data_IF_760301004038
#
_entry.id   IF_760301004038
#
_cell.length_a   1.000
_cell.length_b   1.000
_cell.length_c   1.000
_cell.angle_alpha   90.00
_cell.angle_beta   90.00
_cell.angle_gamma   90.00
#
_symmetry.space_group_name_H-M   'P 1'
#
loop_
_entity.id
_entity.type
_entity.pdbx_description
1 polymer ?
#
# COMPACT_ATOMS: atom_id res chain seq x y z
N UNK A 1 -0.89 -3.43 4.19
CA UNK A 1 -2.17 -3.92 4.63
C UNK A 1 -2.52 -3.76 5.81
N UNK A 2 -1.81 -4.55 6.84
CA UNK A 2 -2.40 -4.93 8.27
C UNK A 2 -1.92 -3.74 8.54
N UNK A 3 -0.34 -3.30 8.76
CA UNK A 3 0.06 -1.67 9.20
C UNK A 3 -0.90 -0.65 9.37
N UNK A 4 -1.56 -0.47 7.97
CA UNK A 4 -2.78 0.30 8.09
C UNK A 4 -3.71 0.15 8.98
N UNK A 5 -4.37 -1.18 8.90
CA UNK A 5 -5.34 -1.72 9.96
C UNK A 5 -5.45 -1.41 11.07
N UNK A 6 -4.02 -1.74 11.48
CA UNK A 6 -3.93 -1.36 12.86
C UNK A 6 -3.45 -0.13 13.44
N UNK A 7 -2.97 0.67 12.71
CA UNK A 7 -2.47 2.14 12.82
C UNK A 7 -4.00 3.06 12.97
N UNK A 8 -5.19 2.76 12.26
CA UNK A 8 -6.28 2.95 11.90
C UNK A 8 -7.30 2.74 13.32
N UNK A 9 -7.29 1.15 13.73
CA UNK A 9 -7.14 0.92 15.17
C UNK A 9 -7.16 1.63 16.02
N UNK A 10 -5.99 1.79 16.37
CA UNK A 10 -5.05 2.44 17.02
C UNK A 10 -5.21 4.42 17.62
N UNK A 11 -5.40 4.93 16.16
CA UNK A 11 -5.92 6.16 16.16
C UNK A 11 -7.59 6.30 16.63
N UNK A 12 -7.67 5.28 16.58
CA UNK A 12 -9.55 5.68 16.51
C UNK A 12 -9.96 5.42 18.24
N UNK A 13 -9.16 4.36 18.98
CA UNK A 13 -9.18 4.14 20.18
C UNK A 13 -8.57 5.46 21.39
N UNK A 14 -7.47 6.28 20.73
CA UNK A 14 -6.83 7.16 21.37
C UNK A 14 -7.65 8.71 21.27
N UNK A 15 -8.96 8.68 19.69
CA UNK A 15 -8.96 10.09 19.76
C UNK A 15 -10.43 9.38 20.04
N UNK A 16 -11.04 8.18 20.16
CA UNK A 16 -12.36 8.51 21.11
C UNK A 16 -11.96 8.16 22.48
N UNK A 17 -11.05 7.91 23.20
CA UNK A 17 -10.67 8.25 24.60
C UNK A 17 -10.41 9.61 24.92
N UNK A 18 -9.68 10.44 24.21
CA UNK A 18 -9.81 11.92 24.34
C UNK A 18 -11.04 12.59 24.27
N UNK A 19 -11.53 12.66 22.85
CA UNK A 19 -12.61 13.05 22.61
C UNK A 19 -14.11 12.91 22.87
N UNK A 20 -14.43 11.91 23.50
CA UNK A 20 -15.47 11.43 23.91
C UNK A 20 -15.94 12.22 25.33
N UNK A 21 -14.91 12.32 26.09
CA UNK A 21 -14.98 12.99 27.71
C UNK A 21 -14.83 14.61 27.35
N UNK A 22 -14.64 15.34 26.08
CA UNK A 22 -14.69 16.78 25.94
C UNK A 22 -15.90 16.72 25.14
N UNK A 23 -16.43 16.40 24.16
CA UNK A 23 -17.00 16.35 22.83
C UNK A 23 -17.81 15.01 22.66
N UNK A 24 -19.06 14.73 23.49
CA UNK A 24 -19.67 13.41 23.13
C UNK A 24 -20.81 13.58 22.17
N UNK A 25 -21.09 14.82 21.82
CA UNK A 25 -22.16 15.01 20.94
C UNK A 25 -21.70 14.95 19.57
N UNK A 26 -20.36 15.15 18.90
CA UNK A 26 -19.80 14.48 17.85
C UNK A 26 -18.83 13.13 17.97
N UNK A 27 -18.03 12.77 18.85
CA UNK A 27 -17.43 11.49 19.28
C UNK A 27 -18.60 10.38 20.02
N UNK A 28 -19.97 9.79 19.81
CA UNK A 28 -20.71 8.99 20.49
C UNK A 28 -19.85 7.63 20.67
N UNK A 29 -20.45 7.47 19.63
CA UNK A 29 -19.68 5.98 19.73
C UNK A 29 -17.76 5.92 19.00
N UNK A 30 -17.62 4.22 19.53
CA UNK A 30 -15.89 4.16 18.34
C UNK A 30 -16.10 4.24 17.40
N UNK A 31 -17.38 3.87 16.48
CA UNK A 31 -17.78 3.93 15.34
C UNK A 31 -17.71 5.29 14.42
N UNK A 32 -17.69 6.70 15.40
CA UNK A 32 -17.63 8.22 15.24
C UNK A 32 -16.38 8.35 15.04
N UNK A 33 -15.38 7.61 16.08
CA UNK A 33 -13.91 7.76 16.24
C UNK A 33 -13.16 7.26 14.95
N UNK A 34 -13.52 5.75 14.66
CA UNK A 34 -12.76 5.07 13.38
C UNK A 34 -13.45 5.41 11.86
N UNK A 35 -14.75 6.47 12.12
CA UNK A 35 -15.02 6.82 10.68
C UNK A 35 -13.97 8.18 10.39
N UNK A 36 -13.81 8.80 11.79
CA UNK A 36 -12.93 9.93 11.84
C UNK A 36 -11.21 9.99 11.33
N UNK A 37 -11.20 8.52 11.91
CA UNK A 37 -9.47 8.25 11.33
C UNK A 37 -9.33 7.35 9.94
N UNK A 38 -10.27 7.31 9.71
CA UNK A 38 -10.33 6.20 8.21
C UNK A 38 -10.28 7.84 7.09
N UNK A 39 -11.43 9.24 7.67
CA UNK A 39 -11.51 9.93 6.34
C UNK A 39 -9.82 10.92 6.72
N UNK A 40 -9.62 11.28 7.82
CA UNK A 40 -8.05 12.01 7.70
C UNK A 40 -7.07 10.96 7.45
N UNK A 41 -6.67 9.55 7.86
CA UNK A 41 -5.87 9.18 7.44
C UNK A 41 -5.88 9.00 6.00
N UNK A 42 -6.41 9.31 5.52
CA UNK A 42 -6.83 8.95 3.52
C UNK A 42 -6.80 9.91 3.53
N UNK A 43 -6.20 11.22 3.69
CA UNK A 43 -6.49 12.59 3.11
C UNK A 43 -7.74 13.08 2.86
N UNK A 44 -8.84 12.44 2.89
CA UNK A 44 -10.52 12.90 2.24
C UNK A 44 -11.01 13.86 2.96
N UNK A 45 -10.58 14.18 4.53
CA UNK A 45 -10.57 15.49 5.39
C UNK A 45 -12.24 15.90 5.41
N UNK A 46 -13.38 15.34 5.04
CA UNK A 46 -14.66 16.03 4.76
C UNK A 46 -15.16 17.18 6.29
N UNK A 47 -14.27 17.31 7.20
CA UNK A 47 -14.13 17.72 8.10
C UNK A 47 -15.61 18.12 9.13
N UNK A 48 -16.43 17.16 8.84
CA UNK A 48 -17.98 17.14 9.96
C UNK A 48 -17.60 16.63 11.07
N UNK A 49 -16.55 15.50 11.83
CA UNK A 49 -16.32 15.44 12.77
C UNK A 49 -14.67 16.26 13.07
N UNK A 50 -14.52 16.49 14.05
CA UNK A 50 -13.05 17.55 14.19
C UNK A 50 -13.11 17.49 16.00
N UNK A 51 -11.71 17.02 16.16
CA UNK A 51 -11.56 17.30 17.75
C UNK A 51 -11.12 18.33 18.33
N UNK A 52 -11.99 19.11 19.17
CA UNK A 52 -12.20 20.04 20.04
C UNK A 52 -10.94 20.18 20.91
N UNK A 53 -10.54 19.04 21.38
CA UNK A 53 -9.69 19.46 22.73
C UNK A 53 -7.92 19.60 22.08
N UNK A 54 -7.28 19.68 22.66
CA UNK A 54 -6.02 20.16 22.68
C UNK A 54 -5.57 18.54 22.46
N UNK A 55 -5.06 17.47 23.01
CA UNK A 55 -4.98 16.15 22.66
C UNK A 55 -5.29 15.76 21.68
N UNK A 56 -6.60 15.69 21.13
CA UNK A 56 -7.38 15.43 19.85
C UNK A 56 -6.58 16.25 18.78
N UNK A 57 -6.35 17.45 19.12
CA UNK A 57 -6.18 17.95 17.79
C UNK A 57 -4.22 17.58 17.52
N UNK A 58 -3.18 17.47 19.11
CA UNK A 58 -2.45 16.44 18.68
C UNK A 58 -1.95 15.64 17.97
N UNK A 59 -3.17 14.62 18.81
CA UNK A 59 -3.18 13.31 17.68
C UNK A 59 -3.50 13.09 16.25
N UNK A 60 -4.38 14.70 16.17
CA UNK A 60 -4.80 14.46 14.28
C UNK A 60 -3.76 15.18 13.49
N UNK A 61 -2.93 15.36 14.17
CA UNK A 61 -1.76 16.15 13.51
C UNK A 61 -0.41 14.86 13.21
N UNK A 62 -0.33 14.17 14.39
CA UNK A 62 0.34 12.75 14.78
C UNK A 62 -0.15 11.53 13.14
N UNK A 63 -1.50 11.62 13.07
CA UNK A 63 -2.34 10.82 11.94
C UNK A 63 -1.76 11.14 10.79
N UNK A 64 -1.85 12.48 10.52
CA UNK A 64 -1.70 13.16 9.01
C UNK A 64 -0.08 12.69 8.74
N UNK A 65 0.28 13.18 9.49
CA UNK A 65 2.09 13.24 9.46
C UNK A 65 1.98 11.26 8.91
N UNK A 66 1.48 10.65 9.93
CA UNK A 66 1.51 9.13 9.67
C UNK A 66 0.75 8.36 8.62
N UNK A 67 -0.12 8.93 7.97
CA UNK A 67 -0.97 8.51 6.52
C UNK A 67 0.14 8.66 5.78
N UNK A 68 0.63 10.12 5.63
CA UNK A 68 0.89 10.27 4.36
C UNK A 68 2.59 9.73 4.00
N UNK A 69 3.02 9.45 5.54
CA UNK A 69 4.51 8.15 5.47
C UNK A 69 3.89 6.52 4.90
N UNK A 70 2.82 6.04 5.39
CA UNK A 70 2.51 4.88 5.47
C UNK A 70 1.73 4.13 4.08
N UNK A 71 1.02 5.26 3.59
CA UNK A 71 -0.13 4.89 2.73
C UNK A 71 0.94 4.54 1.03
N UNK A 72 1.70 5.70 1.26
CA UNK A 72 3.38 5.71 -0.20
C UNK A 72 3.75 4.52 0.09
N UNK A 73 4.03 4.00 1.08
CA UNK A 73 4.96 3.20 1.23
C UNK A 73 4.53 2.08 0.95
N UNK A 74 3.40 1.15 1.63
CA UNK A 74 2.39 0.26 1.03
C UNK A 74 2.19 0.01 -0.46
N UNK A 75 1.39 1.04 -0.96
CA UNK A 75 0.96 0.96 -2.58
C UNK A 75 2.55 0.76 -3.31
N UNK A 76 3.53 1.39 -2.72
CA UNK A 76 4.85 1.17 -3.58
C UNK A 76 5.16 -0.45 -3.60
N UNK A 77 5.19 -1.12 -2.79
CA UNK A 77 5.72 -2.09 -2.48
C UNK A 77 4.65 -3.10 -3.18
N UNK A 78 3.09 -3.12 -3.15
CA UNK A 78 2.27 -3.52 -4.29
C UNK A 78 2.79 -3.29 -5.85
N UNK A 79 2.82 -2.01 -5.77
CA UNK A 79 3.25 -1.85 -7.14
C UNK A 79 4.89 -2.71 -8.06
N UNK A 80 5.78 -2.82 -6.83
CA UNK A 80 6.94 -3.16 -7.08
C UNK A 80 6.46 -4.69 -7.10
N UNK A 81 5.50 -5.43 -6.60
CA UNK A 81 5.64 -6.98 -6.52
C UNK A 81 5.01 -7.04 -8.27
N UNK A 82 3.54 -6.17 -8.41
CA UNK A 82 2.85 -6.19 -9.86
C UNK A 82 3.92 -6.07 -10.47
N UNK A 83 4.82 -5.17 -11.04
CA UNK A 83 5.73 -5.14 -11.62
C UNK A 83 6.51 -6.21 -12.18
N UNK A 84 7.43 -6.08 -11.15
CA UNK A 84 7.96 -7.69 -11.42
C UNK A 84 7.43 -8.86 -11.72
N UNK A 85 6.29 -9.07 -11.49
CA UNK A 85 5.19 -10.01 -11.94
C UNK A 85 4.83 -9.84 -13.59
N UNK A 86 4.74 -8.99 -14.02
CA UNK A 86 4.54 -8.46 -15.17
C UNK A 86 5.77 -8.18 -16.13
N UNK A 87 7.40 -7.91 -15.54
CA UNK A 87 8.18 -8.14 -16.59
C UNK A 87 8.92 -9.21 -16.05
N UNK A 88 8.53 -10.53 -16.45
CA UNK A 88 9.11 -11.56 -16.10
C UNK A 88 8.76 -12.36 -17.67
N UNK A 89 9.77 -12.69 -18.85
CA UNK A 89 9.70 -14.09 -19.79
C UNK A 89 9.80 -15.28 -19.61
N UNK A 90 9.19 -15.97 -20.27
CA UNK A 90 9.40 -17.25 -20.24
C UNK A 90 10.51 -17.88 -21.20
N UNK A 91 11.31 -17.99 -20.95
CA UNK A 91 12.49 -17.95 -22.31
C UNK A 91 13.29 -19.43 -21.18
N UNK A 92 13.71 -20.29 -22.00
CA UNK A 92 14.30 -21.62 -21.28
C UNK A 92 15.93 -21.48 -21.97
N UNK A 93 16.88 -21.45 -21.16
CA UNK A 93 18.18 -21.32 -20.98
C UNK A 93 19.12 -22.34 -21.07
N UNK A 94 19.25 -22.25 -22.31
CA UNK A 94 20.17 -23.28 -23.37
C UNK A 94 21.78 -23.83 -21.53
N UNK A 95 21.36 -23.22 -21.19
CA UNK A 95 22.85 -24.06 -20.29
C UNK A 95 22.15 -24.21 -19.16
N UNK A 96 21.19 -24.06 -18.53
CA UNK A 96 21.17 -24.12 -16.72
C UNK A 96 19.45 -25.06 -17.02
N UNK A 97 18.84 -24.72 -18.05
CA UNK A 97 17.22 -24.78 -17.97
C UNK A 97 16.20 -24.17 -17.02
N UNK A 98 16.93 -23.26 -16.72
CA UNK A 98 16.00 -21.71 -16.20
C UNK A 98 15.03 -21.29 -17.40
N UNK A 99 13.94 -20.91 -16.87
CA UNK A 99 12.79 -20.80 -17.61
C UNK A 99 12.53 -19.41 -17.40
N UNK A 100 12.37 -18.54 -15.86
CA UNK A 100 11.78 -17.52 -15.96
C UNK A 100 13.30 -16.24 -15.68
N UNK A 101 12.96 -15.15 -16.68
CA UNK A 101 14.42 -14.06 -16.46
C UNK A 101 13.47 -12.66 -16.83
N UNK A 102 13.70 -11.81 -16.66
CA UNK A 102 13.90 -10.45 -16.70
C UNK A 102 13.13 -10.09 -18.14
N UNK A 103 12.20 -8.89 -18.60
CA UNK A 103 12.06 -9.13 -19.98
C UNK A 103 13.56 -8.69 -20.59
N UNK A 104 13.95 -7.43 -20.15
CA UNK A 104 15.48 -7.42 -20.58
C UNK A 104 16.76 -8.04 -20.39
N UNK A 105 16.51 -9.30 -19.63
CA UNK A 105 18.22 -10.20 -19.54
C UNK A 105 18.32 -10.50 -20.38
N UNK A 106 19.85 -9.87 -20.93
CA UNK A 106 20.63 -10.15 -22.05
C UNK A 106 21.03 -11.59 -21.40
N UNK A 107 21.29 -11.99 -20.53
CA UNK A 107 22.45 -12.97 -20.08
C UNK A 107 21.26 -13.83 -18.68
N UNK A 108 21.44 -14.83 -18.79
CA UNK A 108 20.90 -15.94 -17.53
C UNK A 108 21.56 -15.00 -16.61
N UNK A 109 20.44 -14.94 -15.45
CA UNK A 109 20.63 -14.58 -13.54
C UNK A 109 21.83 -16.28 -13.31
N UNK A 110 21.30 -16.62 -13.53
CA UNK A 110 21.95 -18.30 -12.66
C UNK A 110 22.73 -18.67 -13.65
N UNK A 111 23.61 -18.64 -14.64
CA UNK A 111 24.43 -19.34 -15.57
C UNK A 111 25.46 -18.30 -15.93
N UNK A 112 25.21 -16.91 -16.48
CA UNK A 112 25.69 -16.02 -17.23
C UNK A 112 25.53 -16.29 -18.74
N UNK A 113 24.93 -17.59 -19.11
CA UNK A 113 24.84 -17.77 -20.46
C UNK A 113 23.88 -16.85 -21.45
N UNK A 114 24.19 -16.69 -22.52
CA UNK A 114 23.69 -15.28 -23.43
C UNK A 114 22.12 -15.96 -23.65
N UNK A 115 20.92 -14.96 -23.52
CA UNK A 115 19.62 -15.61 -23.85
C UNK A 115 19.63 -15.01 -25.49
N UNK A 116 19.37 -15.87 -26.10
CA UNK A 116 18.64 -15.48 -27.50
C UNK A 116 17.06 -15.06 -27.37
N UNK A 117 16.90 -13.74 -27.43
CA UNK A 117 15.61 -13.66 -27.72
C UNK A 117 15.05 -13.53 -28.46
N UNK A 118 13.92 -14.79 -28.34
CA UNK A 118 12.95 -15.50 -29.73
C UNK A 118 11.98 -14.02 -29.80
N UNK A 119 12.34 -13.78 -31.25
CA UNK A 119 11.36 -12.03 -31.50
C UNK A 119 10.29 -13.08 -31.39
N UNK A 120 9.28 -13.39 -30.77
CA UNK A 120 7.95 -13.57 -30.77
C UNK A 120 6.83 -12.27 -30.44
N UNK A 121 7.02 -11.55 -31.61
CA UNK A 121 5.99 -10.60 -31.95
C UNK A 121 4.85 -11.44 -31.59
N UNK A 122 3.87 -11.36 -30.60
CA UNK A 122 2.53 -11.69 -30.78
C UNK A 122 1.50 -11.85 -32.12
N UNK A 123 2.14 -13.38 -32.76
CA UNK A 123 0.86 -14.11 -33.67
C UNK A 123 0.80 -15.40 -33.90
N UNK A 124 0.89 -16.22 -32.97
CA UNK A 124 -0.55 -17.63 -33.60
C UNK A 124 -1.63 -17.69 -32.48
N UNK A 125 -2.75 -17.43 -32.58
CA UNK A 125 -3.81 -17.98 -33.38
C UNK A 125 -3.72 -19.08 -32.37
N UNK A 126 -4.52 -19.98 -31.84
CA UNK A 126 -6.33 -20.71 -31.53
C UNK A 126 -6.33 -20.94 -32.96
N UNK A 127 -6.24 -21.84 -33.33
CA UNK A 127 -5.98 -22.99 -34.29
C UNK A 127 -6.39 -24.41 -33.33
#
# INVERSE_FOLDING_TARGET
>A
LLILFTMIFLYSGLIYQVEHQVNPRVFRNFLDALYFSIVTMTTVGFGDLTPLSEGGRLLTLMMILTGIMVIPWQVGDLIKQLVKTANQIKIVCSGCGLSVHDTDAKFCKNCGKKLEQSVDIGLDNKS
#
